data_IF_985887956375
#
_entry.id   IF_985887956375
#
_cell.length_a   1.000
_cell.length_b   1.000
_cell.length_c   1.000
_cell.angle_alpha   90.00
_cell.angle_beta   90.00
_cell.angle_gamma   90.00
#
_symmetry.space_group_name_H-M   'P 1'
#
loop_
_entity.id
_entity.type
_entity.pdbx_description
1 polymer ?
#
# COMPACT_ATOMS: atom_id res chain seq x y z
N UNK A 1 -0.92 7.16 16.65
CA UNK A 1 -0.45 6.14 15.67
C UNK A 1 -1.47 6.69 14.28
N UNK A 2 -0.10 6.84 12.99
CA UNK A 2 -0.82 6.83 11.59
C UNK A 2 -1.27 5.87 10.55
N UNK A 3 -1.90 6.68 9.68
CA UNK A 3 -2.25 5.73 8.87
C UNK A 3 -1.30 7.14 7.47
N UNK A 4 -0.86 6.82 6.63
CA UNK A 4 0.03 7.35 5.53
C UNK A 4 -0.23 6.39 4.29
N UNK A 5 -0.61 7.03 3.11
CA UNK A 5 -1.30 6.37 1.79
C UNK A 5 0.08 7.03 0.77
N UNK A 6 0.70 6.19 0.05
CA UNK A 6 1.17 6.54 -0.93
C UNK A 6 0.61 6.24 -1.95
N UNK A 7 0.12 7.23 -3.73
CA UNK A 7 0.04 7.04 -4.18
C UNK A 7 1.72 7.25 -5.22
N UNK A 8 1.68 5.80 -5.94
CA UNK A 8 2.98 5.57 -6.54
C UNK A 8 2.61 5.11 -8.08
N UNK A 9 2.94 5.54 -9.18
CA UNK A 9 3.27 5.33 -10.80
C UNK A 9 4.03 4.60 -10.88
N UNK A 10 4.58 3.26 -11.06
CA UNK A 10 5.13 2.17 -11.62
C UNK A 10 5.70 2.63 -12.80
N UNK A 11 6.66 1.86 -12.74
CA UNK A 11 8.00 2.65 -14.17
C UNK A 11 7.69 1.04 -15.10
N UNK A 12 7.53 1.80 -16.50
CA UNK A 12 7.07 0.92 -18.06
C UNK A 12 8.51 -0.24 -18.04
N UNK A 13 7.98 -1.53 -17.71
CA UNK A 13 8.10 -2.56 -17.53
C UNK A 13 8.70 -3.44 -16.16
N UNK A 14 7.58 -2.70 -14.96
CA UNK A 14 8.06 -3.05 -13.82
C UNK A 14 7.95 -4.60 -13.74
N UNK A 15 8.25 -5.77 -13.40
CA UNK A 15 7.87 -6.69 -13.14
C UNK A 15 7.42 -7.08 -11.73
N UNK A 16 6.55 -8.53 -11.68
CA UNK A 16 6.58 -8.61 -10.28
C UNK A 16 7.53 -9.01 -9.46
N UNK A 17 8.42 -9.59 -9.78
CA UNK A 17 9.64 -9.97 -8.89
C UNK A 17 10.30 -8.80 -8.38
N UNK A 18 9.87 -7.44 -9.32
CA UNK A 18 10.64 -6.09 -8.15
C UNK A 18 9.88 -5.58 -7.57
N UNK A 19 8.49 -5.54 -7.58
CA UNK A 19 7.34 -5.53 -6.44
C UNK A 19 7.60 -6.38 -5.51
N UNK A 20 8.02 -8.26 -5.50
CA UNK A 20 8.04 -8.60 -4.39
C UNK A 20 9.31 -8.63 -3.69
N UNK A 21 10.84 -7.88 -4.39
CA UNK A 21 11.70 -7.31 -4.04
C UNK A 21 11.38 -6.49 -2.62
N UNK A 22 10.66 -5.48 -3.10
CA UNK A 22 10.86 -4.19 -2.38
C UNK A 22 9.75 -4.67 -1.42
N UNK A 23 8.95 -5.37 -1.37
CA UNK A 23 8.16 -6.36 -0.23
C UNK A 23 8.92 -6.66 0.73
N UNK A 24 9.95 -7.84 0.31
CA UNK A 24 10.84 -8.69 1.23
C UNK A 24 11.89 -7.63 1.86
N UNK A 25 12.37 -6.33 1.08
CA UNK A 25 13.25 -5.58 1.88
C UNK A 25 12.55 -4.76 3.02
N UNK A 26 11.24 -3.83 2.60
CA UNK A 26 10.74 -3.45 3.50
C UNK A 26 10.05 -3.88 4.68
N UNK A 27 9.20 -5.33 4.41
CA UNK A 27 8.80 -6.30 5.30
C UNK A 27 9.28 -6.21 6.90
N UNK A 28 10.77 -6.48 6.95
CA UNK A 28 11.40 -6.71 8.01
C UNK A 28 11.66 -5.41 8.95
N UNK A 29 11.76 -4.25 8.46
CA UNK A 29 11.62 -3.15 9.57
C UNK A 29 10.75 -2.79 9.67
N UNK A 30 9.39 -2.63 8.96
CA UNK A 30 8.00 -2.78 9.88
C UNK A 30 7.73 -3.10 10.08
N UNK A 31 8.14 -4.62 10.32
CA UNK A 31 7.75 -5.55 11.69
C UNK A 31 8.29 -5.12 13.21
N UNK A 32 9.76 -4.95 12.83
CA UNK A 32 10.29 -4.93 14.09
C UNK A 32 9.89 -3.79 14.70
N UNK A 33 9.27 -2.16 13.85
CA UNK A 33 8.86 -1.07 14.03
C UNK A 33 7.62 -1.28 14.34
N UNK A 34 6.83 -2.44 13.80
CA UNK A 34 5.47 -2.30 14.54
C UNK A 34 4.29 -1.39 13.48
N UNK A 35 4.85 -1.41 12.46
CA UNK A 35 4.08 -1.35 11.35
C UNK A 35 3.64 -2.00 10.58
N UNK A 36 2.29 -1.90 10.06
CA UNK A 36 1.35 -2.44 8.86
C UNK A 36 0.75 -1.75 7.51
N UNK A 37 0.36 -2.95 6.77
CA UNK A 37 0.17 -2.07 5.77
C UNK A 37 -0.13 -3.37 4.17
N UNK A 38 -1.13 -2.48 3.40
CA UNK A 38 -0.81 -3.22 2.02
C UNK A 38 -0.34 -2.27 0.86
N UNK A 39 -0.09 -2.89 -0.31
CA UNK A 39 -0.08 -2.47 -1.75
C UNK A 39 -1.30 -2.80 -2.27
N UNK A 40 -1.72 -1.91 -2.86
CA UNK A 40 -3.18 -2.31 -4.32
C UNK A 40 -2.54 -1.72 -5.44
N UNK A 41 -2.65 -2.37 -6.68
CA UNK A 41 -2.08 -2.46 -7.82
C UNK A 41 -3.29 -1.83 -8.97
N UNK A 42 -3.94 -0.54 -8.99
CA UNK A 42 -4.62 -0.19 -9.78
C UNK A 42 -4.25 0.01 -10.57
N UNK A 43 -3.85 -0.71 -12.44
CA UNK A 43 -2.69 -1.03 -13.18
C UNK A 43 -2.07 -0.01 -13.73
N UNK A 44 -1.26 1.07 -13.90
CA UNK A 44 -0.01 1.26 -13.35
C UNK A 44 0.00 2.35 -12.52
N UNK A 45 -0.59 2.65 -11.53
CA UNK A 45 -0.93 3.06 -10.14
C UNK A 45 -0.85 1.72 -9.03
N UNK A 46 0.05 2.60 -8.24
CA UNK A 46 0.36 1.49 -6.96
C UNK A 46 -0.21 1.96 -5.70
N UNK A 47 -1.46 1.76 -4.83
CA UNK A 47 -1.72 2.57 -3.66
C UNK A 47 -0.99 2.13 -2.75
N UNK A 48 -0.04 2.23 -1.19
CA UNK A 48 0.63 2.10 -0.58
C UNK A 48 -0.09 2.29 0.83
N UNK A 49 -0.99 1.66 1.63
CA UNK A 49 -1.58 1.97 2.66
C UNK A 49 -0.69 1.35 3.96
N UNK A 50 -0.05 2.85 4.37
CA UNK A 50 1.05 1.76 5.55
C UNK A 50 -0.26 2.88 7.01
N UNK A 51 0.09 1.77 8.10
CA UNK A 51 -0.24 2.17 9.34
C UNK A 51 0.72 1.76 10.47
N UNK A 52 1.00 2.70 11.11
CA UNK A 52 1.58 2.33 12.40
C UNK A 52 2.65 4.03 12.90
N UNK A 53 3.81 3.33 13.52
CA UNK A 53 4.47 4.66 14.34
C UNK A 53 4.80 5.49 13.05
N UNK A 54 5.08 6.87 13.17
CA UNK A 54 5.23 7.86 12.02
C UNK A 54 6.43 7.56 11.66
N UNK A 55 7.63 7.58 12.22
CA UNK A 55 9.18 7.24 11.76
C UNK A 55 8.94 6.11 11.05
N UNK A 56 8.43 4.57 11.02
CA UNK A 56 8.92 3.92 10.24
C UNK A 56 7.77 4.04 9.22
N UNK A 57 6.72 4.21 9.19
CA UNK A 57 5.99 4.90 8.12
C UNK A 57 6.64 5.18 6.67
N UNK A 58 7.25 6.57 7.57
CA UNK A 58 8.12 7.95 6.49
C UNK A 58 9.21 6.83 5.79
N UNK A 59 10.09 5.78 6.62
CA UNK A 59 11.07 5.37 6.35
C UNK A 59 10.32 4.69 4.94
N UNK A 60 9.86 3.51 5.27
CA UNK A 60 9.05 3.22 3.36
C UNK A 60 8.63 4.19 2.85
N UNK A 61 8.24 5.37 2.80
CA UNK A 61 7.59 6.27 2.27
C UNK A 61 8.72 6.95 1.15
N UNK A 62 10.13 6.58 2.30
CA UNK A 62 11.35 7.23 1.64
C UNK A 62 11.93 6.19 0.75
N UNK A 63 11.26 5.20 1.13
CA UNK A 63 12.32 3.91 0.48
C UNK A 63 11.22 3.74 -0.88
N UNK A 64 10.09 3.73 -1.04
CA UNK A 64 9.43 4.00 -2.25
C UNK A 64 10.21 4.86 -2.77
N UNK A 65 10.02 6.57 -2.61
CA UNK A 65 10.80 7.27 -3.29
C UNK A 65 11.84 6.98 -4.06
N UNK A 66 12.76 6.28 -3.01
CA UNK A 66 14.14 6.09 -3.54
C UNK A 66 14.44 4.68 -4.92
N UNK A 67 13.01 3.87 -4.52
CA UNK A 67 13.91 2.62 -5.44
C UNK A 67 13.93 2.11 -6.28
N UNK A 68 13.39 3.29 -7.54
CA UNK A 68 13.93 3.29 -8.89
C UNK A 68 12.88 2.43 -9.31
N UNK A 69 11.61 2.00 -8.93
CA UNK A 69 10.80 0.98 -9.08
C UNK A 69 9.24 2.10 -9.56
N UNK A 70 9.25 3.06 -9.33
CA UNK A 70 8.17 4.01 -9.41
C UNK A 70 8.65 5.21 -9.81
N UNK A 71 7.88 5.63 -11.14
CA UNK A 71 8.16 7.17 -12.10
C UNK A 71 8.09 8.66 -10.59
N UNK A 72 6.89 8.27 -9.97
CA UNK A 72 6.93 8.84 -8.86
C UNK A 72 6.24 8.29 -7.53
N UNK A 73 6.01 8.93 -7.14
CA UNK A 73 5.35 8.42 -5.26
C UNK A 73 5.28 9.80 -4.16
N UNK A 74 3.84 9.77 -4.23
CA UNK A 74 3.24 11.24 -3.65
C UNK A 74 2.60 10.61 -2.39
N UNK A 75 2.98 10.47 -0.90
CA UNK A 75 2.57 10.09 0.01
C UNK A 75 1.21 11.77 0.29
N UNK A 76 0.36 11.00 0.67
CA UNK A 76 -0.46 11.80 1.04
C UNK A 76 -0.35 12.66 2.40
N UNK A 77 -1.16 13.49 3.69
CA UNK A 77 -0.13 13.45 4.68
C UNK A 77 -0.75 12.62 5.72
N UNK A 78 -0.16 12.30 6.59
CA UNK A 78 0.03 11.38 7.80
C UNK A 78 -1.38 11.68 8.58
N UNK A 79 -2.37 10.76 8.18
CA UNK A 79 -3.68 10.87 9.58
C UNK A 79 -3.82 10.35 11.13
N UNK A 80 -4.18 10.90 11.80
CA UNK A 80 -3.98 9.74 12.75
C UNK A 80 -5.09 8.94 12.99
N UNK A 81 -4.57 7.84 13.42
CA UNK A 81 -5.55 6.62 13.11
C UNK A 81 -6.06 6.16 15.23
N UNK A 82 -7.27 5.53 15.60
CA UNK A 82 -7.71 5.02 16.40
C UNK A 82 -7.74 2.85 16.38
N UNK A 83 -7.62 2.83 14.77
CA UNK A 83 -7.37 0.90 14.80
C UNK A 83 -6.60 1.08 13.70
N UNK A 84 -6.12 -0.05 13.51
CA UNK A 84 -5.75 -0.47 12.27
C UNK A 84 -6.53 -1.25 11.08
N UNK A 85 -6.69 -0.79 10.17
CA UNK A 85 -7.08 -1.48 8.80
C UNK A 85 -6.50 -3.09 8.87
N UNK A 86 -5.36 -2.68 8.30
CA UNK A 86 -4.59 -4.00 8.19
C UNK A 86 -3.88 -4.59 9.49
N UNK A 87 -4.45 -4.64 10.29
CA UNK A 87 -3.38 -5.31 11.47
C UNK A 87 -2.97 -6.79 11.31
N UNK A 88 -1.77 -7.24 11.97
CA UNK A 88 -1.31 -8.18 11.42
C UNK A 88 -0.79 -8.34 9.96
N UNK A 89 -1.04 -7.21 9.25
CA UNK A 89 -0.80 -7.83 7.64
C UNK A 89 0.36 -6.67 7.48
N UNK A 90 1.48 -7.15 7.33
CA UNK A 90 2.95 -6.28 6.99
C UNK A 90 3.29 -6.42 5.40
N UNK A 91 2.79 -5.33 4.64
CA UNK A 91 2.87 -4.77 3.24
C UNK A 91 2.56 -6.14 2.85
N UNK A 92 1.51 -6.41 1.99
CA UNK A 92 1.01 -7.48 1.49
C UNK A 92 0.42 -6.31 0.27
N UNK A 93 0.66 -7.61 -1.22
CA UNK A 93 0.14 -7.17 -2.30
C UNK A 93 -1.06 -8.02 -2.93
N UNK A 94 -1.68 -7.06 -3.30
CA UNK A 94 -3.51 -7.01 -4.13
C UNK A 94 -3.24 -6.59 -5.20
N UNK A 95 -4.14 -7.27 -6.61
CA UNK A 95 -4.64 -6.27 -7.45
C UNK A 95 -6.37 -5.75 -7.36
N UNK A 96 -7.10 -5.19 -7.37
CA UNK A 96 -8.58 -5.02 -6.89
C UNK A 96 -9.67 -6.44 -7.68
N UNK A 97 -9.51 -6.60 -8.58
CA UNK A 97 -9.85 -7.95 -9.13
C UNK A 97 -9.73 -8.93 -8.97
N UNK A 98 -8.38 -9.43 -8.00
CA UNK A 98 -8.78 -10.48 -6.86
C UNK A 98 -8.58 -10.08 -5.61
N UNK A 99 -9.54 -9.19 -5.51
CA UNK A 99 -10.02 -8.83 -3.98
C UNK A 99 -11.78 -9.04 -4.49
N UNK A 100 -12.08 -10.06 -3.18
CA UNK A 100 -13.98 -10.07 -2.61
C UNK A 100 -14.19 -9.06 -2.66
N UNK A 101 -15.46 -8.15 -3.53
CA UNK A 101 -16.06 -7.03 -3.39
C UNK A 101 -16.77 -6.83 -1.99
N UNK A 102 -16.73 -7.59 -0.95
CA UNK A 102 -17.01 -7.46 0.03
C UNK A 102 -15.54 -6.57 0.83
N UNK A 103 -14.33 -7.20 0.95
CA UNK A 103 -13.17 -6.67 1.42
C UNK A 103 -12.69 -5.46 0.09
N UNK A 104 -13.13 -5.21 -1.00
CA UNK A 104 -12.83 -3.85 -1.34
C UNK A 104 -13.68 -3.28 -0.79
N UNK A 105 -15.10 -3.32 -0.53
CA UNK A 105 -15.83 -1.90 0.22
C UNK A 105 -14.92 -1.95 2.30
N UNK A 106 -14.96 -2.65 2.26
CA UNK A 106 -13.98 -2.82 3.62
C UNK A 106 -12.84 -1.71 3.61
N UNK A 107 -11.75 -2.27 2.61
CA UNK A 107 -10.94 -1.21 2.40
C UNK A 107 -10.96 0.38 2.14
N UNK A 108 -11.84 0.43 1.51
CA UNK A 108 -12.42 1.97 0.88
C UNK A 108 -13.20 2.18 2.32
N UNK A 109 -14.13 1.86 2.94
CA UNK A 109 -14.53 2.06 4.73
C UNK A 109 -13.53 2.73 5.08
N UNK A 110 -12.69 1.61 5.25
CA UNK A 110 -11.68 2.03 6.32
C UNK A 110 -10.37 2.89 6.45
N UNK A 111 -10.30 3.08 5.06
CA UNK A 111 -9.27 3.75 4.75
C UNK A 111 -9.43 4.98 3.65
N UNK A 112 -10.96 4.97 3.37
CA UNK A 112 -10.91 5.86 2.40
C UNK A 112 -11.00 6.12 0.88
N UNK A 113 -10.24 4.69 0.35
CA UNK A 113 -9.52 4.71 -1.15
C UNK A 113 -10.79 3.99 -1.92
N UNK A 114 -10.73 4.92 -3.08
CA UNK A 114 -11.59 4.25 -3.97
C UNK A 114 -10.94 3.19 -5.02
N UNK A 115 -11.41 2.02 -4.56
CA UNK A 115 -11.06 0.59 -5.69
C UNK A 115 -12.12 0.51 -6.72
N UNK A 116 -11.55 0.17 -7.88
CA UNK A 116 -12.14 0.15 -8.93
C UNK A 116 -13.12 -0.40 -8.98
N UNK A 117 -14.24 -0.84 -9.04
CA UNK A 117 -15.45 -2.17 -8.94
C UNK A 117 -15.02 -2.47 -10.27
N UNK A 118 -14.68 -4.02 -10.56
CA UNK A 118 -14.92 -4.60 -11.54
C UNK A 118 -16.40 -4.69 -12.02
N UNK A 119 -16.22 -4.23 -13.47
CA UNK A 119 -17.12 -4.36 -14.68
C UNK A 119 -18.10 -5.50 -13.89
N UNK A 120 -19.06 -6.10 -13.70
CA UNK A 120 -20.16 -7.35 -13.93
C UNK A 120 -19.50 -7.84 -15.53
N UNK A 121 -18.71 -8.98 -15.07
CA UNK A 121 -18.48 -9.81 -16.39
C UNK A 121 -19.96 -10.19 -16.72
N UNK A 122 -20.25 -9.78 -18.08
CA UNK A 122 -22.01 -10.27 -18.55
C UNK A 122 -21.73 -11.74 -19.15
#
# INVERSE_FOLDING_TARGET
MHRLVITAKLAPGTTHQQIARFISQNRPAMQKGGATGMMIRCGGTLQIILEGPEAVTQATASAARSSGLFTSAKAAGAVPIRFRAFDKICLAYAKPEHLGGSLRREIGLLTGLELPQQPLAA
#
